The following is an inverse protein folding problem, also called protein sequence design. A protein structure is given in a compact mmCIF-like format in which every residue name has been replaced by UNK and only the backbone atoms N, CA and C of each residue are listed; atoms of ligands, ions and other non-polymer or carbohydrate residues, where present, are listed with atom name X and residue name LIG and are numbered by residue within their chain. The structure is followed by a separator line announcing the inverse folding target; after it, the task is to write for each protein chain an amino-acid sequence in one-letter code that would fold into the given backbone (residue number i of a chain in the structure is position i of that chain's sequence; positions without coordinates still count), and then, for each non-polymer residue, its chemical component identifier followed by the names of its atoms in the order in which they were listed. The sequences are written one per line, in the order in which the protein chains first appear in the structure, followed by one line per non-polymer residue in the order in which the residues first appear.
data_IF_395832962212
#
_entry.id   IF_395832962212
#
_cell.length_a   1.000
_cell.length_b   1.000
_cell.length_c   1.000
_cell.angle_alpha   90.00
_cell.angle_beta   90.00
_cell.angle_gamma   90.00
#
_symmetry.space_group_name_H-M   'P 1'
#
loop_
_entity.id
_entity.type
_entity.pdbx_description
1 polymer ?
#
# COMPACT_ATOMS: atom_id res chain seq x y z
N UNK A 1 10.09 2.52 54.06
CA UNK A 1 9.61 2.37 53.27
C UNK A 1 10.21 2.38 51.58
N UNK A 2 9.76 1.27 50.96
CA UNK A 2 10.37 0.30 49.65
C UNK A 2 9.64 1.17 48.73
N UNK A 3 10.14 2.31 47.73
CA UNK A 3 9.48 3.00 46.38
C UNK A 3 9.75 1.56 45.72
N UNK A 4 8.87 0.36 45.22
CA UNK A 4 8.99 -0.19 44.11
C UNK A 4 8.77 0.31 42.76
N UNK A 5 10.18 0.42 42.06
CA UNK A 5 9.71 0.99 41.03
C UNK A 5 9.85 0.19 39.52
N UNK A 6 8.44 -0.20 39.03
CA UNK A 6 8.18 -0.87 38.14
C UNK A 6 8.71 -0.42 36.78
N UNK A 7 9.39 -1.37 35.78
CA UNK A 7 9.96 -0.48 34.64
C UNK A 7 8.29 -0.83 34.02
N UNK A 8 7.94 0.27 33.09
CA UNK A 8 6.83 0.35 32.04
C UNK A 8 7.51 -0.34 30.68
N UNK A 9 7.20 -1.20 29.88
CA UNK A 9 7.58 -1.42 28.27
C UNK A 9 6.21 -0.86 27.84
N UNK A 10 5.79 -0.15 26.80
CA UNK A 10 4.56 -0.03 25.99
C UNK A 10 5.14 -1.15 24.92
N UNK A 11 3.82 -1.63 25.11
CA UNK A 11 3.53 -2.10 23.53
C UNK A 11 3.42 -1.81 22.22
N UNK A 12 3.25 -2.09 21.05
CA UNK A 12 3.44 -1.79 19.94
C UNK A 12 2.64 -2.18 18.84
N UNK A 13 1.56 -1.32 18.29
CA UNK A 13 0.18 -2.17 17.01
C UNK A 13 1.21 -2.47 16.01
N UNK A 14 0.59 -3.47 15.93
CA UNK A 14 0.70 -4.17 14.36
C UNK A 14 0.65 -2.95 12.95
N UNK A 15 1.37 -3.46 12.46
CA UNK A 15 2.04 -2.50 11.04
C UNK A 15 1.48 -3.05 9.64
N UNK A 16 1.00 -2.78 8.54
CA UNK A 16 0.65 -2.68 7.37
C UNK A 16 2.21 -2.90 6.70
N UNK A 17 1.97 -4.04 5.82
CA UNK A 17 3.00 -4.12 4.74
C UNK A 17 2.95 -3.12 3.60
N UNK A 18 3.92 -2.51 3.08
CA UNK A 18 3.96 -1.52 2.00
C UNK A 18 4.56 -2.43 0.94
N UNK A 19 3.94 -1.50 -0.61
CA UNK A 19 4.61 -1.35 -1.71
C UNK A 19 5.56 -0.13 -2.41
N UNK A 20 6.17 0.20 -2.40
CA UNK A 20 6.79 1.64 -3.32
C UNK A 20 7.54 1.25 -4.42
N UNK A 21 8.10 2.25 -4.69
CA UNK A 21 8.79 1.93 -6.37
C UNK A 21 8.05 2.66 -7.16
N UNK A 22 6.85 3.31 -7.42
CA UNK A 22 5.82 3.64 -8.65
C UNK A 22 5.64 4.95 -7.83
N UNK A 23 5.78 5.46 -9.40
CA UNK A 23 4.80 6.98 -9.44
C UNK A 23 3.75 7.12 -10.47
N UNK A 24 3.17 8.40 -10.72
CA UNK A 24 1.83 8.55 -11.27
C UNK A 24 2.29 8.25 -12.98
N UNK A 25 3.39 8.95 -12.95
CA UNK A 25 4.23 8.61 -14.06
C UNK A 25 4.24 7.96 -14.88
N UNK A 26 4.17 6.74 -14.36
CA UNK A 26 4.04 5.55 -14.76
C UNK A 26 2.87 5.07 -15.19
N UNK A 27 1.77 5.45 -15.42
CA UNK A 27 0.51 5.31 -15.73
C UNK A 27 0.07 6.39 -16.95
N UNK A 28 -0.41 5.95 -18.24
CA UNK A 28 -0.37 6.16 -19.53
C UNK A 28 -1.89 6.86 -19.18
N UNK A 29 -2.42 8.27 -20.19
CA UNK A 29 -3.48 8.47 -20.02
C UNK A 29 -4.18 8.78 -21.37
N UNK A 30 -3.68 8.31 -22.72
CA UNK A 30 -4.01 7.52 -23.83
C UNK A 30 -4.02 6.00 -24.26
N UNK A 31 -3.58 5.39 -23.18
CA UNK A 31 -4.05 3.87 -23.39
C UNK A 31 -4.63 3.35 -22.06
N UNK A 32 -4.66 2.38 -22.06
CA UNK A 32 -4.60 0.95 -21.50
C UNK A 32 -3.72 0.79 -20.07
N UNK A 33 -3.84 0.90 -19.16
CA UNK A 33 -2.95 0.53 -18.03
C UNK A 33 -3.26 -0.58 -17.21
N UNK A 34 -2.29 -1.38 -17.03
CA UNK A 34 -2.06 -2.83 -16.53
C UNK A 34 -1.39 -3.01 -15.37
N UNK A 35 -2.46 -3.83 -14.33
CA UNK A 35 -1.85 -4.18 -13.49
C UNK A 35 -1.86 -5.30 -12.78
N UNK A 36 -0.57 -6.14 -12.65
CA UNK A 36 -0.39 -7.33 -12.47
C UNK A 36 -0.13 -7.20 -10.80
N UNK A 37 -0.50 -8.66 -10.08
CA UNK A 37 -0.59 -9.06 -9.04
C UNK A 37 -0.71 -10.20 -8.88
N UNK A 38 -0.04 -10.88 -7.85
CA UNK A 38 -0.24 -12.19 -7.16
C UNK A 38 -0.79 -12.43 -6.01
N UNK A 39 -1.53 -13.11 -6.10
CA UNK A 39 -2.51 -13.01 -4.99
C UNK A 39 -2.85 -14.85 -4.52
N UNK A 40 -2.63 -15.08 -3.28
CA UNK A 40 -2.90 -17.29 -3.48
C UNK A 40 -1.74 -18.08 -4.36
N UNK A 41 -1.20 -17.04 -4.85
CA UNK A 41 -0.61 -17.59 -5.60
C UNK A 41 -1.15 -17.71 -7.10
N UNK A 42 -1.97 -16.88 -7.77
CA UNK A 42 -2.47 -16.90 -8.46
C UNK A 42 -2.46 -15.45 -9.19
N UNK A 43 -2.23 -14.81 -10.42
CA UNK A 43 -1.72 -13.79 -11.09
C UNK A 43 -3.04 -12.87 -11.46
N UNK A 44 -3.35 -12.35 -11.49
CA UNK A 44 -4.57 -10.70 -11.16
C UNK A 44 -3.72 -10.12 -12.34
N UNK A 45 -4.66 -9.63 -13.11
CA UNK A 45 -4.47 -8.53 -13.87
C UNK A 45 -5.64 -7.60 -14.15
N UNK A 46 -5.56 -6.42 -14.09
CA UNK A 46 -6.60 -5.30 -13.74
C UNK A 46 -5.96 -4.09 -15.11
N UNK A 47 -7.23 -4.26 -15.78
CA UNK A 47 -7.36 -3.39 -16.84
C UNK A 47 -7.47 -1.64 -16.23
N UNK A 48 -7.00 -0.35 -16.39
CA UNK A 48 -7.53 0.73 -16.18
C UNK A 48 -7.06 1.92 -17.08
N UNK A 49 -8.69 2.04 -18.00
CA UNK A 49 -8.63 2.94 -19.18
C UNK A 49 -7.93 4.10 -18.43
N UNK A 50 -6.73 4.70 -19.34
CA UNK A 50 -5.63 6.17 -19.13
C UNK A 50 -6.91 6.75 -18.79
N UNK A 51 -7.97 7.14 -19.88
CA UNK A 51 -8.86 8.13 -20.35
C UNK A 51 -9.36 8.47 -19.13
N UNK A 52 -9.71 7.56 -18.17
CA UNK A 52 -10.30 8.11 -16.84
C UNK A 52 -9.27 9.10 -15.91
N UNK A 53 -8.31 8.71 -16.06
CA UNK A 53 -6.93 9.05 -15.32
C UNK A 53 -6.75 10.79 -15.53
N UNK A 54 -7.28 11.19 -16.49
CA UNK A 54 -6.90 12.40 -17.26
C UNK A 54 -7.71 13.70 -16.37
N UNK A 55 -6.93 14.44 -15.54
CA UNK A 55 -7.71 15.89 -16.08
C UNK A 55 -8.88 16.29 -16.48
N UNK A 56 -9.70 16.55 -15.79
CA UNK A 56 -11.32 16.97 -16.13
C UNK A 56 -11.23 18.40 -17.10
N UNK A 57 -10.28 19.41 -16.58
CA UNK A 57 -10.13 21.01 -17.02
C UNK A 57 -8.61 21.03 -17.51
N UNK A 58 -7.66 20.31 -17.68
CA UNK A 58 -6.67 20.40 -18.11
C UNK A 58 -5.95 19.15 -18.69
N UNK A 59 -4.75 19.64 -19.46
CA UNK A 59 -3.94 18.24 -19.87
C UNK A 59 -3.45 17.42 -18.70
N UNK A 60 -3.19 16.46 -18.26
CA UNK A 60 -2.31 15.44 -17.90
C UNK A 60 -3.18 14.82 -16.85
N UNK A 61 -2.18 13.75 -15.79
CA UNK A 61 -3.03 12.63 -15.30
C UNK A 61 -3.33 13.62 -13.70
N UNK A 62 -4.48 12.95 -13.17
CA UNK A 62 -5.25 13.73 -12.07
C UNK A 62 -4.79 12.73 -10.82
N UNK A 63 -3.86 12.91 -9.78
CA UNK A 63 -3.50 11.89 -9.17
C UNK A 63 -4.82 11.67 -7.81
N UNK A 64 -5.96 12.48 -7.82
CA UNK A 64 -6.65 12.23 -7.16
C UNK A 64 -7.67 11.08 -7.40
N UNK A 65 -8.05 11.00 -8.87
CA UNK A 65 -8.63 10.02 -9.41
C UNK A 65 -7.30 8.87 -9.59
N UNK A 66 -6.66 9.15 -9.85
CA UNK A 66 -5.85 7.67 -9.90
C UNK A 66 -5.81 6.98 -8.90
N UNK A 67 -5.59 8.26 -7.25
CA UNK A 67 -5.58 7.19 -6.05
C UNK A 67 -7.20 6.64 -5.98
N UNK A 68 -8.23 7.17 -6.04
CA UNK A 68 -9.70 6.75 -6.27
C UNK A 68 -9.97 5.26 -7.57
N UNK A 69 -9.23 5.52 -8.29
CA UNK A 69 -9.18 4.24 -9.32
C UNK A 69 -8.78 3.20 -8.83
N UNK A 70 -7.16 3.39 -8.50
CA UNK A 70 -6.47 2.11 -7.41
C UNK A 70 -7.07 2.12 -6.40
N UNK A 71 -7.77 2.64 -5.43
CA UNK A 71 -8.22 2.11 -4.43
C UNK A 71 -9.65 1.35 -4.52
N UNK A 72 -10.53 1.61 -5.82
CA UNK A 72 -12.05 0.85 -6.05
C UNK A 72 -11.45 -0.41 -6.84
N UNK A 73 -10.39 -0.41 -7.53
CA UNK A 73 -10.11 -1.72 -8.42
C UNK A 73 -9.22 -2.44 -7.23
N UNK A 74 -8.24 -2.32 -5.59
CA UNK A 74 -7.53 -3.05 -5.34
C UNK A 74 -7.95 -3.18 -4.41
N UNK A 75 -9.44 -2.94 -3.70
CA UNK A 75 -9.77 -3.32 -2.65
C UNK A 75 -10.18 -4.36 -2.29
N UNK A 76 -10.77 -5.35 -3.43
CA UNK A 76 -10.91 -6.69 -3.14
C UNK A 76 -9.99 -7.81 -2.83
N UNK A 77 -8.60 -7.09 -3.10
CA UNK A 77 -6.98 -8.07 -3.09
C UNK A 77 -6.39 -7.07 -1.28
N UNK A 78 -7.08 -6.68 -0.77
CA UNK A 78 -6.95 -5.97 0.81
C UNK A 78 -5.84 -4.85 0.29
N UNK A 79 -6.09 -4.23 -0.66
CA UNK A 79 -4.89 -3.34 -1.02
C UNK A 79 -5.58 -2.11 -0.76
N UNK A 80 -4.85 -1.09 -0.35
CA UNK A 80 -5.19 0.45 -0.75
C UNK A 80 -3.65 0.97 -1.14
N UNK A 81 -4.30 2.13 -1.60
CA UNK A 81 -2.90 2.97 -2.56
C UNK A 81 -3.31 4.77 -2.13
N UNK A 82 -1.94 4.94 -1.22
CA UNK A 82 -1.92 6.31 -1.44
C UNK A 82 -1.14 7.16 -2.16
N UNK A 83 -1.52 8.25 -3.19
CA UNK A 83 -0.50 8.96 -4.05
C UNK A 83 -0.71 10.36 -3.53
N UNK A 84 1.04 10.87 -3.42
CA UNK A 84 1.25 12.21 -2.83
C UNK A 84 1.58 12.89 -3.95
N UNK A 85 1.46 14.74 -3.28
CA UNK A 85 1.79 15.76 -4.24
C UNK A 85 2.76 15.56 -5.23
N UNK A 86 3.78 14.93 -5.05
CA UNK A 86 4.91 14.30 -6.07
C UNK A 86 4.65 13.15 -6.62
N UNK A 87 3.48 12.83 -6.21
CA UNK A 87 2.91 11.62 -7.49
C UNK A 87 3.75 10.48 -7.28
N UNK A 88 3.99 10.30 -6.40
CA UNK A 88 4.69 8.98 -5.56
C UNK A 88 3.70 7.67 -4.92
N UNK A 89 3.64 6.78 -5.38
CA UNK A 89 2.47 5.98 -4.70
C UNK A 89 2.63 4.56 -3.89
N UNK A 90 2.51 4.87 -2.70
CA UNK A 90 2.99 3.86 -1.57
C UNK A 90 1.30 2.89 -1.11
N UNK A 91 1.16 1.40 -1.93
CA UNK A 91 0.51 0.61 -1.71
C UNK A 91 0.94 0.24 0.00
N UNK A 92 -0.57 -0.34 0.28
CA UNK A 92 -0.48 -0.84 1.38
C UNK A 92 -1.24 -1.97 1.66
N UNK A 93 -0.90 -2.72 2.68
CA UNK A 93 -2.02 -4.08 2.82
C UNK A 93 -3.14 -3.42 3.60
N UNK A 94 -4.48 -4.34 3.49
CA UNK A 94 -5.41 -3.41 4.34
C UNK A 94 -5.57 -4.44 5.95
N UNK A 95 -4.39 -5.75 5.37
CA UNK A 95 -4.24 -6.99 6.37
C UNK A 95 -2.94 -6.13 7.05
N UNK A 96 -2.91 -6.72 8.75
CA UNK A 96 -1.68 -6.15 9.43
C UNK A 96 -0.86 -7.27 9.83
N UNK A 97 0.32 -7.27 9.90
CA UNK A 97 1.21 -8.21 10.77
C UNK A 97 2.31 -8.25 9.25
N UNK A 98 3.18 -9.55 10.37
CA UNK A 98 4.15 -10.20 9.96
C UNK A 98 3.77 -11.17 8.37
N UNK A 99 2.62 -11.67 8.65
CA UNK A 99 2.32 -12.60 7.67
C UNK A 99 1.48 -12.43 6.12
N UNK A 100 1.78 -11.24 6.13
CA UNK A 100 1.21 -10.50 4.90
C UNK A 100 2.44 -10.71 3.73
N UNK A 101 1.58 -12.19 2.94
CA UNK A 101 2.45 -12.31 1.69
C UNK A 101 2.99 -11.15 0.13
N UNK A 102 3.60 -11.09 0.02
CA UNK A 102 4.17 -10.21 -1.17
C UNK A 102 3.04 -10.19 -2.30
N UNK A 103 2.53 -9.20 -3.10
CA UNK A 103 1.59 -8.89 -3.98
C UNK A 103 2.25 -9.46 -4.95
N UNK A 104 3.69 -9.06 -5.03
CA UNK A 104 4.36 -8.71 -6.76
C UNK A 104 3.88 -8.22 -7.88
N UNK A 105 3.58 -6.89 -7.07
CA UNK A 105 2.76 -5.59 -7.89
C UNK A 105 3.42 -5.18 -8.94
N UNK A 106 2.99 -5.48 -10.22
CA UNK A 106 3.86 -4.63 -11.55
C UNK A 106 2.52 -3.94 -11.89
N UNK A 107 3.01 -2.48 -12.98
CA UNK A 107 2.47 -1.44 -13.16
C UNK A 107 3.30 -1.07 -14.51
N UNK A 108 2.28 -1.47 -15.73
CA UNK A 108 3.01 -1.20 -16.84
C UNK A 108 4.79 -1.51 -17.40
N UNK A 109 5.04 -2.74 -16.77
CA UNK A 109 6.23 -3.35 -16.54
C UNK A 109 7.39 -2.98 -15.53
N UNK A 110 6.95 -1.79 -14.64
CA UNK A 110 7.36 -1.49 -13.40
C UNK A 110 7.15 -3.01 -11.88
N UNK A 111 8.53 -3.14 -11.44
CA UNK A 111 7.78 -3.75 -10.12
C UNK A 111 8.32 -3.15 -9.08
N UNK A 112 7.13 -3.23 -8.15
CA UNK A 112 7.15 -2.70 -6.77
C UNK A 112 8.30 -3.19 -5.79
N UNK A 113 8.56 -2.59 -4.91
CA UNK A 113 9.42 -3.10 -3.69
C UNK A 113 8.99 -3.44 -2.34
N UNK A 114 8.57 -4.41 -2.20
CA UNK A 114 7.54 -4.87 -0.93
C UNK A 114 8.57 -4.83 0.32
N UNK A 115 7.73 -4.25 1.48
CA UNK A 115 8.07 -4.34 2.54
C UNK A 115 7.19 -4.39 3.68
N UNK A 116 7.61 -5.69 4.59
CA UNK A 116 6.88 -6.82 5.54
C UNK A 116 6.07 -5.53 6.66
N UNK A 117 4.74 -5.75 7.14
CA UNK A 117 4.30 -5.11 8.26
C UNK A 117 5.17 -5.96 9.47
N UNK A 118 4.76 -5.30 10.55
CA UNK A 118 5.00 -6.14 11.94
C UNK A 118 3.91 -6.52 13.02
N UNK A 119 3.90 -7.08 13.25
CA UNK A 119 3.01 -8.16 14.81
C UNK A 119 2.87 -6.77 15.61
N UNK A 120 1.96 -6.88 16.10
CA UNK A 120 1.56 -6.17 18.02
C UNK A 120 2.49 -6.76 18.46
N UNK A 121 3.39 -6.16 19.77
CA UNK A 121 4.57 -6.48 20.41
C UNK A 121 3.40 -6.40 21.56
N UNK A 122 3.15 -7.11 22.66
CA UNK A 122 2.67 -7.08 24.03
C UNK A 122 3.71 -6.53 24.81
N UNK A 123 3.46 -5.83 26.01
CA UNK A 123 4.17 -5.50 27.31
C UNK A 123 4.11 -6.27 28.42
N UNK A 124 5.02 -6.84 28.72
CA UNK A 124 4.79 -7.47 30.21
C UNK A 124 5.18 -6.42 31.30
N UNK A 125 4.62 -5.41 32.40
CA UNK A 125 5.03 -4.49 33.44
C UNK A 125 5.35 -5.30 34.51
N UNK A 126 6.68 -5.71 34.65
CA UNK A 126 7.41 -6.26 36.09
C UNK A 126 7.22 -4.87 37.41
N UNK A 127 6.36 -5.19 38.72
CA UNK A 127 6.39 -4.55 39.54
C UNK A 127 7.96 -5.37 40.64
N UNK A 128 8.65 -4.20 40.65
CA UNK A 128 9.99 -4.84 41.52
C UNK A 128 9.58 -4.90 43.18
#
# INVERSE_FOLDING_TARGET
MSSSAGIKVDGKNATAATITGFKASDFNISGTNTIKLTIDGEEKSIAIDGKSLEKTDAAGLDNEKLQTVLNESLKEYKLSAVVDVSGDITFKSTVLGKDVVDPSININSKTGSFKLGEDATFSTNTLK
#
